data_IF_831402581001
#
_entry.id   IF_831402581001
#
_cell.length_a   1.000
_cell.length_b   1.000
_cell.length_c   1.000
_cell.angle_alpha   90.00
_cell.angle_beta   90.00
_cell.angle_gamma   90.00
#
_symmetry.space_group_name_H-M   'P 1'
#
loop_
_entity.id
_entity.type
_entity.pdbx_description
1 polymer ?
#
# COMPACT_ATOMS: atom_id res chain seq x y z
N UNK A 1 -24.66 -29.34 -7.93
CA UNK A 1 -24.50 -27.69 -7.83
C UNK A 1 -23.26 -27.62 -7.69
N UNK A 2 -22.11 -27.75 -8.48
CA UNK A 2 -20.59 -27.20 -7.81
C UNK A 2 -20.45 -25.68 -8.84
N UNK A 3 -20.51 -24.71 -7.15
CA UNK A 3 -19.99 -23.67 -7.61
C UNK A 3 -18.61 -23.35 -8.19
N UNK A 4 -19.26 -23.14 -9.35
CA UNK A 4 -17.10 -22.97 -10.13
C UNK A 4 -16.61 -22.08 -9.53
N UNK A 5 -15.01 -22.29 -9.02
CA UNK A 5 -14.73 -21.65 -8.40
C UNK A 5 -14.39 -20.50 -9.48
N UNK A 6 -14.61 -19.20 -9.71
CA UNK A 6 -14.51 -18.39 -10.44
C UNK A 6 -12.88 -18.02 -9.95
N UNK A 7 -12.31 -17.86 -11.04
CA UNK A 7 -10.65 -17.57 -11.30
C UNK A 7 -10.48 -16.58 -10.10
N UNK A 8 -9.83 -16.50 -8.78
CA UNK A 8 -9.03 -15.57 -8.13
C UNK A 8 -8.77 -13.98 -8.84
N UNK A 9 -9.75 -13.02 -9.29
CA UNK A 9 -9.28 -11.91 -9.69
C UNK A 9 -8.06 -11.67 -9.39
N UNK A 10 -6.85 -11.15 -10.29
CA UNK A 10 -5.70 -10.70 -9.97
C UNK A 10 -5.73 -9.06 -9.40
N UNK A 11 -6.13 -9.26 -7.89
CA UNK A 11 -6.10 -7.64 -7.43
C UNK A 11 -5.17 -7.07 -6.73
N UNK A 12 -4.03 -7.55 -7.44
CA UNK A 12 -2.45 -6.71 -7.25
C UNK A 12 -2.72 -5.68 -7.88
N UNK A 13 -2.71 -4.38 -7.01
CA UNK A 13 -2.93 -2.96 -7.22
C UNK A 13 -0.98 -3.18 -8.45
N UNK A 14 -1.49 -2.08 -9.83
CA UNK A 14 -0.41 -1.73 -10.45
C UNK A 14 0.14 -0.56 -9.76
N UNK A 15 1.70 -0.20 -10.72
CA UNK A 15 2.06 0.60 -10.30
C UNK A 15 1.61 2.05 -9.88
N UNK A 16 0.45 2.95 -10.85
CA UNK A 16 -0.40 3.65 -11.02
C UNK A 16 -1.32 3.69 -9.96
N UNK A 17 -2.26 2.51 -9.33
CA UNK A 17 -3.18 2.54 -7.88
C UNK A 17 -2.08 2.41 -6.62
N UNK A 18 -1.03 2.18 -6.76
CA UNK A 18 0.14 2.29 -5.48
C UNK A 18 0.43 3.42 -4.98
N UNK A 19 0.70 4.38 -6.65
CA UNK A 19 1.04 5.53 -6.29
C UNK A 19 -0.52 6.71 -5.97
N UNK A 20 -1.90 5.78 -6.57
CA UNK A 20 -2.46 7.08 -5.93
C UNK A 20 -3.13 7.02 -4.70
N UNK A 21 -3.05 5.82 -4.22
CA UNK A 21 -2.94 4.97 -2.84
C UNK A 21 -2.06 5.94 -1.71
N UNK A 22 -0.79 5.47 -1.96
CA UNK A 22 0.36 6.98 -1.23
C UNK A 22 0.14 8.23 -1.29
N UNK A 23 -0.54 8.86 -2.95
CA UNK A 23 -1.04 10.41 -2.46
C UNK A 23 -1.89 10.51 -1.59
N UNK A 24 -3.32 9.38 -1.60
CA UNK A 24 -4.47 9.88 -0.77
C UNK A 24 -3.92 9.78 0.76
N UNK A 25 -2.87 9.03 1.21
CA UNK A 25 -2.29 8.90 2.71
C UNK A 25 -1.78 10.12 2.88
N UNK A 26 -0.94 10.67 1.91
CA UNK A 26 -0.19 11.16 2.28
C UNK A 26 -0.91 12.86 2.35
N UNK A 27 -1.89 12.84 1.34
CA UNK A 27 -2.11 14.40 1.72
C UNK A 27 -3.62 14.46 3.02
N UNK A 28 -4.49 12.68 3.77
CA UNK A 28 -5.49 13.11 4.49
C UNK A 28 -4.30 12.80 6.06
N UNK A 29 -3.32 12.37 5.97
CA UNK A 29 -2.61 11.42 7.26
C UNK A 29 -1.39 12.20 7.54
N UNK A 30 -0.57 13.14 6.38
CA UNK A 30 0.39 13.42 6.54
C UNK A 30 1.68 12.47 6.89
N UNK A 31 2.39 12.85 8.00
CA UNK A 31 3.48 12.14 8.55
C UNK A 31 3.41 10.72 8.79
N UNK A 32 1.65 10.46 9.30
CA UNK A 32 1.18 8.42 10.00
C UNK A 32 0.72 7.87 8.58
N UNK A 33 1.33 8.49 7.24
CA UNK A 33 0.76 8.17 6.23
C UNK A 33 2.01 6.78 5.77
N UNK A 34 3.08 6.57 5.95
CA UNK A 34 3.42 5.12 5.78
C UNK A 34 3.38 4.36 6.91
N UNK A 35 3.01 4.87 8.16
CA UNK A 35 2.21 3.51 9.46
C UNK A 35 1.44 3.20 9.51
N UNK A 36 0.38 4.01 8.71
CA UNK A 36 -1.06 3.65 8.01
C UNK A 36 -1.03 2.38 7.07
N UNK A 37 -0.06 2.47 6.45
CA UNK A 37 0.38 1.57 5.16
C UNK A 37 0.57 0.54 5.53
N UNK A 38 1.88 0.32 6.56
CA UNK A 38 2.37 -0.36 7.37
C UNK A 38 1.30 -1.30 7.62
N UNK A 39 0.59 -0.95 8.69
CA UNK A 39 -0.74 -1.22 9.21
C UNK A 39 -1.24 -2.29 9.00
N UNK A 40 -2.01 -1.99 7.54
CA UNK A 40 -2.47 -2.51 6.55
C UNK A 40 -1.82 -3.76 5.84
N UNK A 41 -0.70 -3.08 5.83
CA UNK A 41 0.28 -4.40 5.22
C UNK A 41 0.14 -5.61 6.21
N UNK A 42 0.31 -5.71 7.59
CA UNK A 42 0.94 -6.52 8.74
C UNK A 42 -0.67 -7.35 8.81
N UNK A 43 -1.94 -6.31 9.15
CA UNK A 43 -3.40 -6.80 8.84
C UNK A 43 -3.92 -7.51 7.76
N UNK A 44 -3.06 -7.75 6.35
CA UNK A 44 -3.50 -8.35 5.11
C UNK A 44 -2.52 -9.37 5.30
N UNK A 45 -1.26 -9.39 5.92
CA UNK A 45 -0.18 -10.42 6.27
C UNK A 45 -0.82 -11.55 7.17
N UNK A 46 -1.10 -10.99 8.26
CA UNK A 46 -1.99 -11.71 9.47
C UNK A 46 -3.13 -12.77 8.91
N UNK A 47 -4.02 -12.04 7.84
CA UNK A 47 -5.08 -12.94 7.53
C UNK A 47 -4.95 -13.86 6.12
N UNK A 48 -3.39 -13.52 5.71
CA UNK A 48 -3.53 -14.59 5.02
C UNK A 48 -3.43 -14.53 3.47
N UNK A 49 -3.68 -13.25 3.19
CA UNK A 49 -3.64 -12.50 1.87
C UNK A 49 -2.59 -11.70 1.74
N UNK A 50 -1.45 -12.37 1.52
CA UNK A 50 -0.31 -11.81 1.07
C UNK A 50 -0.15 -10.60 -0.24
N UNK A 51 -0.95 -10.84 -1.20
CA UNK A 51 -1.10 -9.54 -2.12
C UNK A 51 -1.61 -8.52 -1.92
N UNK A 52 -2.03 -8.42 -1.20
CA UNK A 52 -3.02 -6.95 -0.75
C UNK A 52 -1.34 -6.48 0.36
N UNK A 53 -0.85 -7.84 1.23
CA UNK A 53 0.34 -7.21 2.32
C UNK A 53 1.32 -7.04 1.47
N UNK A 54 1.74 -7.31 0.59
CA UNK A 54 2.66 -7.48 -0.44
C UNK A 54 2.75 -5.55 -0.88
N UNK A 55 1.61 -5.42 -1.56
CA UNK A 55 0.75 -3.99 -2.27
C UNK A 55 0.92 -2.77 -0.69
N UNK A 56 0.07 -3.21 0.22
CA UNK A 56 0.37 -1.96 1.53
C UNK A 56 1.99 -1.88 1.51
N UNK A 57 2.62 -2.74 1.53
CA UNK A 57 4.03 -2.65 1.84
C UNK A 57 4.62 -1.76 0.52
N UNK A 58 4.36 -1.79 -0.65
CA UNK A 58 4.53 -1.42 -1.55
C UNK A 58 4.37 0.48 -1.29
N UNK A 59 3.49 0.87 -0.49
CA UNK A 59 2.75 1.96 -0.45
C UNK A 59 3.71 2.87 0.56
N UNK A 60 3.68 1.79 1.86
CA UNK A 60 4.08 2.58 2.78
C UNK A 60 6.00 2.90 2.47
N UNK A 61 6.58 2.06 1.55
CA UNK A 61 7.99 2.29 0.91
C UNK A 61 7.91 3.45 0.29
N UNK A 62 6.64 3.84 -0.55
CA UNK A 62 6.76 4.94 -1.69
C UNK A 62 6.79 6.00 -0.77
N UNK A 63 5.74 6.36 -0.29
CA UNK A 63 5.27 7.07 1.20
C UNK A 63 7.06 7.73 1.53
N UNK A 64 7.65 6.73 2.39
CA UNK A 64 9.13 7.09 2.95
C UNK A 64 10.20 7.66 2.45
N UNK A 65 9.84 6.89 0.93
CA UNK A 65 10.92 7.54 0.02
C UNK A 65 10.41 9.15 -0.59
N UNK A 66 9.39 9.36 -0.69
CA UNK A 66 8.78 10.90 -0.72
C UNK A 66 9.06 11.77 0.33
N UNK A 67 8.95 11.12 1.74
CA UNK A 67 9.27 11.77 2.76
C UNK A 67 11.11 12.28 2.69
N UNK A 68 11.56 11.21 2.08
CA UNK A 68 13.26 11.33 2.44
C UNK A 68 13.29 12.67 1.61
N UNK A 69 13.01 12.68 0.18
CA UNK A 69 13.05 13.41 -0.69
C UNK A 69 12.54 14.71 -0.31
N UNK A 70 11.55 14.43 0.22
CA UNK A 70 11.14 16.33 0.84
C UNK A 70 12.34 16.75 2.01
N UNK A 71 12.83 16.05 2.63
CA UNK A 71 13.69 16.36 3.87
C UNK A 71 14.78 16.77 3.39
N UNK A 72 15.25 15.80 2.07
CA UNK A 72 16.42 16.43 1.87
C UNK A 72 16.78 17.35 0.40
N UNK A 73 15.50 18.20 -0.03
CA UNK A 73 15.45 18.97 -0.58
C UNK A 73 15.40 20.53 -0.06
N UNK A 74 15.23 20.34 1.86
CA UNK A 74 15.11 21.51 2.75
C UNK A 74 16.63 21.89 2.96
N UNK A 75 18.07 21.03 2.54
CA UNK A 75 19.05 22.17 2.96
C UNK A 75 20.12 21.85 1.38
#
# INVERSE_FOLDING_TARGET
MTAGRLPEEDVTPNPQEVEFMAATLESRHGMLAAQIADFFSTLHGHNGDAGRSWAWAGVAQLVRKRERERQNTHF
#
